data_IF_178900709117
#
_entry.id   IF_178900709117
#
_cell.length_a   1.000
_cell.length_b   1.000
_cell.length_c   1.000
_cell.angle_alpha   90.00
_cell.angle_beta   90.00
_cell.angle_gamma   90.00
#
_symmetry.space_group_name_H-M   'P 1'
#
loop_
_entity.id
_entity.type
_entity.pdbx_description
1 polymer ?
#
# COMPACT_ATOMS: atom_id res chain seq x y z
N UNK A 1 11.73 -17.47 -47.96
CA UNK A 1 13.03 -17.12 -47.15
C UNK A 1 12.72 -15.58 -46.89
N UNK A 2 12.40 -14.74 -46.06
CA UNK A 2 13.58 -13.42 -45.96
C UNK A 2 12.70 -13.05 -44.30
N UNK A 3 13.36 -12.91 -43.35
CA UNK A 3 13.04 -12.16 -42.05
C UNK A 3 13.15 -10.69 -42.38
N UNK A 4 12.27 -9.62 -42.21
CA UNK A 4 12.29 -8.04 -42.16
C UNK A 4 11.96 -8.03 -40.53
N UNK A 5 13.20 -7.88 -40.20
CA UNK A 5 12.71 -7.46 -38.25
C UNK A 5 13.07 -6.16 -38.49
N UNK A 6 11.97 -5.47 -38.70
CA UNK A 6 12.08 -4.06 -38.25
C UNK A 6 12.32 -2.75 -36.84
N UNK A 7 13.56 -2.94 -36.75
CA UNK A 7 13.58 -2.38 -35.62
C UNK A 7 13.39 -0.86 -35.30
N UNK A 8 12.31 -0.66 -34.53
CA UNK A 8 11.43 0.61 -34.62
C UNK A 8 12.43 1.10 -33.14
N UNK A 9 13.72 2.10 -33.41
CA UNK A 9 14.61 2.59 -32.26
C UNK A 9 13.47 3.76 -32.17
N UNK A 10 13.03 3.21 -30.60
CA UNK A 10 12.29 4.51 -30.20
C UNK A 10 13.04 5.10 -29.23
N UNK A 11 13.58 6.25 -29.66
CA UNK A 11 14.75 6.84 -28.73
C UNK A 11 13.42 7.22 -27.54
N UNK A 12 13.25 6.65 -26.89
CA UNK A 12 12.18 7.45 -24.86
C UNK A 12 13.24 8.42 -24.68
N UNK A 13 13.15 9.77 -25.25
CA UNK A 13 13.41 10.69 -24.37
C UNK A 13 13.84 10.46 -22.59
N UNK A 14 14.88 10.95 -22.06
CA UNK A 14 14.94 10.37 -20.80
C UNK A 14 14.73 11.89 -20.09
N UNK A 15 13.20 11.63 -19.22
CA UNK A 15 13.02 12.73 -18.10
C UNK A 15 13.43 14.06 -18.45
N UNK A 16 12.46 15.01 -18.32
CA UNK A 16 12.54 16.29 -17.57
C UNK A 16 12.93 16.27 -16.09
N UNK A 17 13.32 16.37 -14.98
CA UNK A 17 13.66 17.19 -13.75
C UNK A 17 12.45 17.71 -13.73
N UNK A 18 11.73 17.20 -12.62
CA UNK A 18 10.79 18.10 -11.81
C UNK A 18 11.48 18.90 -10.45
N UNK A 19 11.45 20.21 -10.23
CA UNK A 19 12.06 21.01 -9.13
C UNK A 19 11.19 19.84 -8.03
N UNK A 20 12.40 20.18 -7.24
CA UNK A 20 11.72 19.88 -6.18
C UNK A 20 11.15 20.86 -4.58
N UNK A 21 9.86 20.62 -4.91
CA UNK A 21 9.14 21.44 -3.82
C UNK A 21 9.51 21.53 -2.67
N UNK A 22 10.59 22.52 -1.95
CA UNK A 22 10.71 22.58 -0.64
C UNK A 22 9.42 22.79 0.51
N UNK A 23 9.95 21.70 1.55
CA UNK A 23 8.53 21.70 2.31
C UNK A 23 8.68 23.09 3.09
N UNK A 24 7.86 23.62 3.13
CA UNK A 24 7.64 24.55 4.04
C UNK A 24 7.28 24.08 5.77
N UNK A 25 8.20 24.80 6.65
CA UNK A 25 8.02 24.28 7.84
C UNK A 25 6.26 24.73 8.49
N UNK A 26 5.18 23.64 8.22
CA UNK A 26 4.31 23.47 8.94
C UNK A 26 4.35 23.36 10.01
N UNK A 27 3.45 24.09 11.55
CA UNK A 27 3.69 23.24 12.69
C UNK A 27 2.70 21.91 12.48
N UNK A 28 3.33 21.16 13.43
CA UNK A 28 3.52 19.51 13.65
C UNK A 28 1.92 18.95 14.02
N UNK A 29 1.25 18.76 12.65
CA UNK A 29 -0.14 17.86 13.22
C UNK A 29 0.32 16.40 12.01
N UNK A 30 1.33 15.90 11.94
CA UNK A 30 1.75 15.06 11.26
C UNK A 30 1.84 13.62 11.79
N UNK A 31 1.73 13.67 13.06
CA UNK A 31 1.80 11.96 13.59
C UNK A 31 0.34 11.71 13.62
N UNK A 32 -0.79 12.39 13.78
CA UNK A 32 -2.05 12.61 13.94
C UNK A 32 -2.75 11.57 12.67
N UNK A 33 -2.33 12.29 11.52
CA UNK A 33 -2.74 12.02 10.16
C UNK A 33 -2.18 10.52 10.22
N UNK A 34 -0.74 10.22 10.08
CA UNK A 34 0.37 8.79 9.78
C UNK A 34 -0.81 7.79 10.37
N UNK A 35 -0.88 8.23 11.85
CA UNK A 35 -1.58 6.99 12.76
C UNK A 35 -2.91 6.79 11.89
N UNK A 36 -3.49 7.96 11.72
CA UNK A 36 -4.72 7.54 10.82
C UNK A 36 -4.63 6.51 9.79
N UNK A 37 -4.02 6.88 8.55
CA UNK A 37 -3.25 6.42 7.51
C UNK A 37 -2.99 4.67 7.79
N UNK A 38 -2.00 4.72 8.94
CA UNK A 38 -1.66 3.53 8.91
C UNK A 38 -2.63 2.28 9.60
N UNK A 39 -3.90 3.17 10.29
CA UNK A 39 -5.23 1.99 11.27
C UNK A 39 -5.98 1.82 9.74
N UNK A 40 -6.22 2.74 8.60
CA UNK A 40 -7.12 2.61 7.39
C UNK A 40 -6.52 1.60 7.01
N UNK A 41 -5.24 1.68 6.61
CA UNK A 41 -4.14 0.58 5.45
C UNK A 41 -4.81 -1.00 6.65
N UNK A 42 -4.57 -1.11 8.00
CA UNK A 42 -4.83 -2.20 8.64
C UNK A 42 -5.99 -2.50 8.71
N UNK A 43 -6.82 -2.22 8.53
CA UNK A 43 -8.71 -2.27 8.46
C UNK A 43 -8.74 -2.30 7.28
N UNK A 44 -8.20 -2.35 5.89
CA UNK A 44 -8.49 -2.65 4.60
C UNK A 44 -7.71 -3.84 4.37
N UNK A 45 -6.58 -3.80 4.73
CA UNK A 45 -6.06 -5.24 4.32
C UNK A 45 -6.38 -6.44 5.10
N UNK A 46 -6.27 -6.05 6.61
CA UNK A 46 -7.14 -7.36 6.89
C UNK A 46 -8.14 -7.86 6.19
N UNK A 47 -8.99 -6.94 5.95
CA UNK A 47 -10.55 -7.55 5.16
C UNK A 47 -9.97 -8.34 3.52
N UNK A 48 -9.15 -7.58 3.07
CA UNK A 48 -8.98 -7.98 2.08
C UNK A 48 -7.98 -9.53 1.68
N UNK A 49 -6.84 -9.19 3.07
CA UNK A 49 -6.57 -10.44 3.44
C UNK A 49 -7.43 -11.90 3.61
N UNK A 50 -8.52 -11.68 4.28
CA UNK A 50 -9.43 -12.38 4.59
C UNK A 50 -10.64 -12.95 3.48
N UNK A 51 -10.79 -11.87 2.71
CA UNK A 51 -11.35 -12.48 1.47
C UNK A 51 -10.30 -13.31 0.12
N UNK A 52 -8.94 -13.24 0.19
CA UNK A 52 -7.26 -13.54 -0.39
C UNK A 52 -8.24 -15.36 -0.22
N UNK A 53 -8.26 -15.28 1.08
CA UNK A 53 -8.66 -16.99 1.31
C UNK A 53 -10.26 -17.67 1.46
N UNK A 54 -11.33 -16.63 1.77
CA UNK A 54 -12.63 -17.15 2.34
C UNK A 54 -13.44 -16.79 0.81
N UNK A 55 -12.78 -16.06 -0.47
CA UNK A 55 -13.20 -16.27 -1.80
C UNK A 55 -13.55 -13.97 -2.01
N UNK A 56 -13.40 -13.84 -2.86
CA UNK A 56 -13.43 -12.27 -3.20
C UNK A 56 -14.57 -11.10 -2.85
N UNK A 57 -15.53 -11.91 -2.46
CA UNK A 57 -16.54 -11.43 -2.07
C UNK A 57 -17.61 -11.85 -0.63
N UNK A 58 -16.58 -12.38 0.33
CA UNK A 58 -16.88 -12.74 1.26
C UNK A 58 -16.89 -11.51 2.16
N UNK A 59 -18.22 -11.62 2.97
CA UNK A 59 -18.35 -10.27 4.39
C UNK A 59 -16.57 -10.24 5.18
N UNK A 60 -16.17 -9.29 5.03
CA UNK A 60 -15.03 -9.34 6.01
C UNK A 60 -15.86 -9.37 7.67
N UNK A 61 -14.90 -10.23 8.48
CA UNK A 61 -14.66 -10.16 9.56
C UNK A 61 -14.66 -8.96 10.64
N UNK A 62 -14.94 -8.86 11.42
CA UNK A 62 -14.75 -7.55 12.21
C UNK A 62 -13.17 -7.56 12.92
N UNK A 63 -12.80 -6.50 12.31
CA UNK A 63 -11.44 -6.41 12.15
C UNK A 63 -10.27 -6.25 13.96
N UNK A 64 -9.56 -6.56 14.07
CA UNK A 64 -9.35 -6.89 15.89
C UNK A 64 -8.49 -5.18 15.63
N UNK A 65 -8.36 -4.82 16.81
CA UNK A 65 -7.50 -3.29 17.22
C UNK A 65 -6.49 -3.40 16.36
N UNK A 66 -6.19 -1.89 15.57
CA UNK A 66 -5.12 -1.48 14.91
C UNK A 66 -3.84 -1.59 15.78
N UNK A 67 -2.67 -2.77 15.63
CA UNK A 67 -1.95 -2.72 16.54
C UNK A 67 -0.65 -1.37 16.51
N UNK A 68 -0.03 -1.00 17.63
CA UNK A 68 1.18 -0.18 17.36
C UNK A 68 1.99 -0.17 15.99
N UNK A 69 2.06 0.87 15.32
CA UNK A 69 3.01 1.17 14.04
C UNK A 69 4.31 0.33 14.57
N UNK A 70 5.49 -0.21 13.49
CA UNK A 70 6.91 -0.65 14.13
C UNK A 70 7.62 0.48 13.73
N UNK A 71 8.97 0.89 14.28
CA UNK A 71 9.48 2.32 13.78
C UNK A 71 9.76 2.63 12.26
N UNK A 72 9.29 3.73 12.21
CA UNK A 72 9.55 3.82 10.74
C UNK A 72 8.31 3.32 9.88
N UNK A 73 7.46 2.26 10.12
CA UNK A 73 6.13 1.71 9.39
C UNK A 73 4.88 2.70 10.06
N UNK A 74 5.06 3.65 9.24
CA UNK A 74 3.81 4.96 9.87
C UNK A 74 2.59 4.92 8.47
N UNK A 75 2.77 4.52 7.19
CA UNK A 75 2.34 4.84 6.36
C UNK A 75 1.08 3.72 6.16
N UNK A 76 0.13 4.25 5.48
CA UNK A 76 -1.31 3.56 5.12
C UNK A 76 -0.75 1.65 4.58
N UNK A 77 0.66 1.98 3.35
CA UNK A 77 0.52 0.77 3.40
C UNK A 77 1.24 -0.21 3.87
N UNK A 78 2.12 0.46 4.85
CA UNK A 78 2.66 -0.78 6.19
C UNK A 78 1.36 -0.85 6.74
N UNK A 79 0.56 -0.61 7.25
CA UNK A 79 -0.53 -0.97 7.60
C UNK A 79 -1.83 -2.43 6.75
N UNK A 80 -1.50 -1.88 6.01
CA UNK A 80 -2.18 -2.32 4.92
C UNK A 80 -1.23 -4.16 4.33
N UNK A 81 0.14 -4.11 4.11
CA UNK A 81 0.83 -4.95 4.43
C UNK A 81 0.48 -5.28 5.59
N UNK A 82 0.56 -4.86 6.85
CA UNK A 82 0.52 -6.08 8.05
C UNK A 82 -0.79 -6.48 8.70
N UNK A 83 -2.16 -6.07 7.84
CA UNK A 83 -3.53 -6.27 8.01
C UNK A 83 -3.41 -7.08 7.06
N UNK A 84 -3.21 -7.32 6.17
CA UNK A 84 -3.24 -8.31 4.83
C UNK A 84 -3.36 -9.28 5.34
N UNK A 85 -1.73 -9.98 6.22
CA UNK A 85 -1.27 -11.09 6.90
C UNK A 85 -2.10 -11.80 8.11
N UNK A 86 -2.52 -10.25 8.89
CA UNK A 86 -3.48 -10.63 9.95
C UNK A 86 -4.58 -11.24 9.18
N UNK A 87 -5.11 -11.12 8.66
CA UNK A 87 -6.34 -11.40 7.86
C UNK A 87 -6.32 -12.78 6.89
N UNK A 88 -5.49 -12.90 6.24
CA UNK A 88 -4.92 -14.62 6.14
C UNK A 88 -5.19 -15.29 7.35
N UNK A 89 -3.92 -15.09 8.17
CA UNK A 89 -4.12 -15.96 9.14
C UNK A 89 -5.47 -15.85 10.15
N UNK A 90 -6.01 -14.95 10.18
CA UNK A 90 -7.46 -14.57 10.90
C UNK A 90 -8.45 -16.36 9.63
N UNK A 91 -8.28 -16.17 8.87
CA UNK A 91 -9.07 -16.76 7.61
C UNK A 91 -9.22 -18.19 7.61
N UNK A 92 -7.64 -18.59 8.04
CA UNK A 92 -6.93 -20.06 7.98
C UNK A 92 -7.07 -21.10 9.11
N UNK A 93 -7.80 -19.93 10.40
CA UNK A 93 -8.06 -20.70 11.84
C UNK A 93 -9.49 -20.83 11.11
#
# INVERSE_FOLDING_TARGET
>A
MKKLILFAIITSTFSVFNPLKAKTNTPIAVENNTRKEYAEGWKKGYCEGWKDVKGKHAICPATPHTPVPEMGKKSYQDGYNRGFKAGIKAAKR
#
